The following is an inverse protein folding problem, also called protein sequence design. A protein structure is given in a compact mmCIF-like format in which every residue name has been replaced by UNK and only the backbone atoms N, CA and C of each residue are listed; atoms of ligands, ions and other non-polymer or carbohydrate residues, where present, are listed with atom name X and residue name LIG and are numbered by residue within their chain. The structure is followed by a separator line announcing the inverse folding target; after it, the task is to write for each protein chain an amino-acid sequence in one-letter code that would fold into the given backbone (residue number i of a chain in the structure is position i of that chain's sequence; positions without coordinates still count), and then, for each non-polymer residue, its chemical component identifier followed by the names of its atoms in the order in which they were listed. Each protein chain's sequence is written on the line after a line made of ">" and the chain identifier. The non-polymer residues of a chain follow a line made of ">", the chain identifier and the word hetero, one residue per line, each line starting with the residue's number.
data_IF_688999307462
#
_entry.id   IF_688999307462
#
_cell.length_a   1.000
_cell.length_b   1.000
_cell.length_c   1.000
_cell.angle_alpha   90.00
_cell.angle_beta   90.00
_cell.angle_gamma   90.00
#
_symmetry.space_group_name_H-M   'P 1'
#
loop_
_entity.id
_entity.type
_entity.pdbx_description
1 polymer ?
#
# COMPACT_ATOMS: atom_id res chain seq x y z
N UNK A 1 -9.80 25.12 7.10
CA UNK A 1 -8.63 25.11 6.94
C UNK A 1 -8.13 24.55 9.00
N UNK A 2 -8.27 23.43 8.71
CA UNK A 2 -8.16 22.89 10.39
C UNK A 2 -5.81 22.43 10.06
N UNK A 3 -5.43 23.22 10.43
CA UNK A 3 -3.88 22.45 10.54
C UNK A 3 -3.79 21.91 11.78
N UNK A 4 -3.95 21.26 11.80
CA UNK A 4 -3.82 19.93 12.90
C UNK A 4 -2.32 20.50 13.59
N UNK A 5 -2.74 21.29 14.91
CA UNK A 5 -1.28 21.39 15.67
C UNK A 5 -1.07 19.81 16.34
N UNK A 6 0.03 19.58 17.02
CA UNK A 6 -0.02 18.16 17.56
C UNK A 6 -0.82 18.03 18.59
N UNK A 7 -1.93 17.08 18.61
CA UNK A 7 -2.79 16.70 19.22
C UNK A 7 -2.97 15.01 19.67
N UNK A 8 -2.64 14.89 20.91
CA UNK A 8 -1.92 13.53 21.24
C UNK A 8 -2.66 13.04 22.46
N UNK A 9 -4.28 13.05 22.31
CA UNK A 9 -5.06 12.84 23.00
C UNK A 9 -6.03 11.70 22.42
N UNK A 10 -6.38 10.27 23.35
CA UNK A 10 -7.41 9.52 22.57
C UNK A 10 -8.94 10.00 21.99
N UNK A 11 -9.29 11.01 23.14
CA UNK A 11 -10.84 11.83 22.33
C UNK A 11 -9.89 12.30 21.26
N UNK A 12 -9.12 12.96 21.21
CA UNK A 12 -8.43 13.55 19.87
C UNK A 12 -8.63 12.79 18.53
N UNK A 13 -7.91 11.42 19.02
CA UNK A 13 -7.90 10.56 17.94
C UNK A 13 -8.88 10.72 16.82
N UNK A 14 -9.91 9.98 18.31
CA UNK A 14 -11.09 9.67 17.68
C UNK A 14 -12.32 10.63 17.28
N UNK A 15 -11.93 12.20 16.71
CA UNK A 15 -12.30 13.47 16.26
C UNK A 15 -11.74 13.06 14.70
N UNK A 16 -10.49 13.40 14.69
CA UNK A 16 -9.71 12.96 13.47
C UNK A 16 -10.17 11.64 12.50
N UNK A 17 -10.18 10.94 13.12
CA UNK A 17 -10.79 9.26 12.68
C UNK A 17 -12.36 9.70 12.02
N UNK A 18 -13.34 10.21 12.60
CA UNK A 18 -14.55 10.58 12.56
C UNK A 18 -14.47 11.67 11.36
N UNK A 19 -13.92 12.58 11.20
CA UNK A 19 -13.69 13.63 10.22
C UNK A 19 -13.00 13.15 9.08
N UNK A 20 -12.56 12.03 9.16
CA UNK A 20 -11.92 11.50 7.96
C UNK A 20 -12.71 10.65 7.39
N UNK A 21 -13.73 9.85 8.22
CA UNK A 21 -14.42 9.03 7.64
C UNK A 21 -15.75 9.66 7.33
N UNK A 22 -16.28 10.82 7.65
CA UNK A 22 -17.54 11.77 7.20
C UNK A 22 -16.98 12.27 5.45
N UNK A 23 -15.60 12.50 5.18
CA UNK A 23 -15.24 13.35 4.29
C UNK A 23 -14.74 12.04 3.39
N UNK A 24 -14.35 11.01 3.58
CA UNK A 24 -14.64 9.66 2.36
C UNK A 24 -15.73 9.34 1.99
N UNK A 25 -17.26 9.58 3.44
CA UNK A 25 -18.52 9.27 2.93
C UNK A 25 -19.38 10.04 1.93
N UNK A 26 -18.85 11.33 2.47
CA UNK A 26 -18.89 12.74 1.26
C UNK A 26 -18.40 12.34 -0.13
N UNK A 27 -16.98 12.01 -0.02
CA UNK A 27 -16.56 11.69 -1.93
C UNK A 27 -17.36 10.43 -2.39
N UNK A 28 -17.54 9.86 -1.05
CA UNK A 28 -18.26 8.40 -2.36
C UNK A 28 -19.62 8.54 -2.45
N UNK A 29 -20.14 9.38 -1.53
CA UNK A 29 -21.57 10.00 -1.89
C UNK A 29 -22.01 10.29 -3.54
N UNK A 30 -20.31 11.35 -3.72
CA UNK A 30 -20.26 12.49 -5.24
C UNK A 30 -19.86 12.24 -6.20
N UNK A 31 -18.96 10.58 -6.12
CA UNK A 31 -18.55 10.30 -7.01
C UNK A 31 -17.45 8.78 -6.85
N UNK A 32 -18.27 8.37 -6.00
CA UNK A 32 -17.80 6.56 -5.76
C UNK A 32 -15.72 6.98 -5.27
N UNK A 33 -15.87 5.57 -5.39
CA UNK A 33 -14.22 4.96 -4.97
C UNK A 33 -13.66 5.92 -5.67
N UNK A 34 -13.50 6.03 -6.71
CA UNK A 34 -12.58 7.24 -8.13
C UNK A 34 -12.31 8.56 -7.17
N UNK A 35 -13.02 8.75 -7.08
CA UNK A 35 -13.54 10.51 -5.94
C UNK A 35 -12.73 10.51 -4.74
N UNK A 36 -13.34 9.49 -3.89
CA UNK A 36 -12.73 9.23 -2.09
C UNK A 36 -11.70 8.63 -2.60
N UNK A 37 -10.67 7.98 -3.60
CA UNK A 37 -9.19 7.86 -3.62
C UNK A 37 -8.44 9.10 -4.37
N UNK A 38 -9.12 9.74 -5.12
CA UNK A 38 -9.01 11.32 -5.43
C UNK A 38 -8.67 12.35 -4.03
N UNK A 39 -9.82 12.34 -3.05
CA UNK A 39 -9.65 12.89 -2.02
C UNK A 39 -8.71 12.56 -0.73
N UNK A 40 -8.43 11.72 -0.96
CA UNK A 40 -7.28 10.76 0.10
C UNK A 40 -5.88 11.45 -0.46
N UNK A 41 -5.82 10.55 -1.98
CA UNK A 41 -4.52 11.25 -2.25
C UNK A 41 -4.11 12.69 -2.15
N UNK A 42 -5.61 13.85 -2.36
CA UNK A 42 -5.21 15.14 -2.25
C UNK A 42 -5.13 15.71 -0.62
N UNK A 43 -5.87 14.91 0.03
CA UNK A 43 -5.80 15.92 1.60
C UNK A 43 -4.65 15.03 1.90
N UNK A 44 -5.03 13.65 1.97
CA UNK A 44 -3.54 12.82 2.54
C UNK A 44 -2.13 13.58 2.48
N UNK A 45 -1.81 13.44 1.42
CA UNK A 45 -0.12 13.76 1.32
C UNK A 45 0.04 15.30 1.50
N UNK A 46 -0.68 16.02 1.99
CA UNK A 46 -0.79 16.85 2.75
C UNK A 46 -0.47 17.19 4.39
N UNK A 47 -1.15 16.64 4.99
CA UNK A 47 -1.64 15.86 6.42
C UNK A 47 0.01 15.11 6.37
N UNK A 48 0.13 14.14 5.87
CA UNK A 48 1.45 12.84 6.37
C UNK A 48 2.70 13.75 6.51
N UNK A 49 2.83 13.22 7.86
CA UNK A 49 4.19 14.09 8.68
C UNK A 49 5.60 13.00 8.18
N UNK A 50 5.36 12.20 7.72
CA UNK A 50 6.06 10.91 7.38
C UNK A 50 6.42 9.83 8.25
N UNK A 51 5.74 9.87 9.32
CA UNK A 51 6.03 8.46 10.05
C UNK A 51 4.37 7.85 10.73
N UNK A 52 3.29 8.56 10.07
CA UNK A 52 2.44 7.68 9.97
C UNK A 52 1.33 8.29 10.78
N UNK A 53 1.67 8.57 12.03
CA UNK A 53 1.39 8.96 13.18
C UNK A 53 -0.27 10.27 12.92
N UNK A 54 -0.23 10.78 11.65
CA UNK A 54 -1.11 11.97 11.75
C UNK A 54 -2.27 11.42 10.77
N UNK A 55 -2.22 10.45 10.57
CA UNK A 55 -2.99 9.80 9.13
C UNK A 55 -4.11 8.39 9.67
N UNK A 56 -5.16 8.24 9.78
CA UNK A 56 -5.95 7.07 10.47
C UNK A 56 -5.68 5.56 9.45
N UNK A 57 -4.93 5.18 8.94
CA UNK A 57 -4.40 4.70 7.97
C UNK A 57 -5.04 3.23 7.87
N UNK A 58 -5.27 3.14 9.26
CA UNK A 58 -5.88 1.77 9.44
C UNK A 58 -7.72 1.43 8.94
N UNK A 59 -8.31 2.62 9.73
CA UNK A 59 -9.68 2.97 9.35
C UNK A 59 -9.99 3.25 7.94
N UNK A 60 -8.97 4.38 7.36
CA UNK A 60 -9.31 5.04 6.12
C UNK A 60 -9.24 3.37 5.08
N UNK A 61 -7.91 2.75 5.33
CA UNK A 61 -7.60 1.22 4.71
C UNK A 61 -8.68 0.22 4.46
N UNK A 62 -9.32 0.20 5.58
CA UNK A 62 -10.51 -0.88 5.76
C UNK A 62 -11.71 -0.36 5.25
N UNK A 63 -12.06 0.55 5.45
CA UNK A 63 -13.69 1.64 5.12
C UNK A 63 -13.10 1.36 3.65
N UNK A 64 -12.46 1.91 2.88
CA UNK A 64 -12.56 2.28 1.58
C UNK A 64 -12.15 0.25 0.85
N UNK A 65 -11.76 -0.30 1.27
CA UNK A 65 -11.68 -1.58 0.63
C UNK A 65 -12.86 -2.46 1.00
N UNK A 66 -13.52 -2.06 2.31
CA UNK A 66 -14.98 -2.80 2.09
C UNK A 66 -16.03 -2.19 1.50
N UNK A 67 -15.78 -0.65 1.14
CA UNK A 67 -16.85 0.26 0.12
C UNK A 67 -16.30 -0.16 -0.91
N UNK A 68 -15.11 -0.25 -2.12
CA UNK A 68 -14.90 -0.72 -3.07
C UNK A 68 -15.55 -2.15 -3.05
N UNK A 69 -15.35 -2.77 -2.49
CA UNK A 69 -15.87 -4.55 -2.14
C UNK A 69 -17.42 -4.74 -2.31
N UNK A 70 -18.06 -3.89 -1.97
CA UNK A 70 -19.41 -3.48 -1.93
C UNK A 70 -19.96 -3.10 -3.38
N UNK A 71 -19.47 -1.63 -3.37
CA UNK A 71 -19.74 -1.35 -4.85
C UNK A 71 -19.37 -2.49 -6.18
N UNK A 72 -18.00 -3.36 -6.18
CA UNK A 72 -18.02 -3.95 -7.26
C UNK A 72 -19.24 -5.23 -7.19
N UNK A 73 -19.27 -5.91 -5.84
CA UNK A 73 -20.13 -7.10 -6.24
C UNK A 73 -21.75 -6.73 -6.09
N UNK A 74 -21.93 -5.21 -5.65
CA UNK A 74 -23.60 -4.45 -6.74
C UNK A 74 -23.43 -4.21 -7.74
N UNK A 75 -22.31 -4.25 -8.80
CA UNK A 75 -22.62 -4.10 -9.51
C UNK A 75 -22.39 -2.36 -10.24
N UNK A 76 -22.52 -1.50 -9.09
CA UNK A 76 -22.81 0.19 -9.43
C UNK A 76 -21.79 0.90 -9.62
N UNK A 77 -20.33 0.56 -9.08
CA UNK A 77 -19.19 0.75 -9.41
C UNK A 77 -18.52 -0.04 -10.30
N UNK A 78 -17.65 -0.27 -11.28
CA UNK A 78 -16.05 -0.78 -11.70
C UNK A 78 -15.73 -0.38 -10.98
N UNK A 79 -14.72 -0.84 -9.50
CA UNK A 79 -13.57 -0.58 -8.98
C UNK A 79 -12.37 -1.63 -9.27
N UNK A 80 -11.29 -0.59 -10.03
CA UNK A 80 -10.29 -1.33 -9.49
C UNK A 80 -9.22 -2.37 -8.52
N UNK A 81 -8.93 -3.32 -9.14
CA UNK A 81 -7.93 -3.66 -7.68
C UNK A 81 -6.58 -2.98 -7.08
N UNK A 82 -6.32 -1.84 -7.62
CA UNK A 82 -5.26 -1.01 -7.31
C UNK A 82 -5.78 0.07 -7.06
N UNK A 83 -6.68 0.56 -7.23
CA UNK A 83 -7.24 2.02 -6.67
C UNK A 83 -6.78 2.45 -5.82
N UNK A 84 -7.23 1.76 -4.27
CA UNK A 84 -6.92 2.34 -2.83
C UNK A 84 -5.82 1.98 -2.52
N UNK A 85 -4.86 1.34 -3.03
CA UNK A 85 -3.57 0.72 -2.75
C UNK A 85 -2.63 1.86 -2.98
N UNK A 86 -2.98 2.76 -4.58
CA UNK A 86 -2.40 3.63 -5.18
C UNK A 86 -3.15 5.33 -4.26
N UNK A 87 -3.62 5.02 -4.17
CA UNK A 87 -4.19 6.14 -3.35
C UNK A 87 -3.62 6.40 -2.04
N UNK A 88 -3.89 5.22 -1.01
CA UNK A 88 -3.23 4.81 0.20
C UNK A 88 -1.41 5.75 -0.10
N UNK A 89 -0.70 5.25 -0.93
CA UNK A 89 0.45 4.76 -1.09
C UNK A 89 1.07 6.53 -1.31
N UNK A 90 0.02 7.31 -2.13
CA UNK A 90 0.22 8.39 -2.62
C UNK A 90 -0.50 9.38 -1.60
N UNK A 91 -1.38 9.16 -0.69
CA UNK A 91 -1.74 10.10 0.71
C UNK A 91 -0.49 9.60 1.74
N UNK A 92 0.75 8.79 1.70
CA UNK A 92 1.74 8.76 2.51
C UNK A 92 3.04 8.99 1.52
N UNK A 93 2.79 9.49 0.17
CA UNK A 93 3.82 10.26 -0.37
C UNK A 93 5.22 8.97 -0.71
N UNK A 94 4.45 7.99 -0.84
CA UNK A 94 4.92 6.65 -1.68
C UNK A 94 5.70 5.80 -0.33
N UNK A 95 5.65 6.51 1.25
CA UNK A 95 6.55 5.50 2.00
C UNK A 95 5.19 4.23 2.31
N UNK A 96 6.39 3.36 1.40
CA UNK A 96 5.38 1.73 1.20
C UNK A 96 4.95 0.86 2.66
N UNK A 97 6.43 0.93 3.74
CA UNK A 97 6.50 0.75 5.27
C UNK A 97 4.90 1.16 6.08
N UNK A 98 5.14 1.63 6.14
CA UNK A 98 3.18 2.38 7.12
C UNK A 98 2.38 1.91 6.23
N UNK A 99 2.10 1.86 4.76
CA UNK A 99 0.89 1.07 4.25
C UNK A 99 1.02 -0.43 3.84
N UNK A 100 1.76 -0.56 3.72
CA UNK A 100 2.03 -2.40 4.21
C UNK A 100 1.43 -2.99 5.34
N UNK A 101 2.04 -2.36 6.69
CA UNK A 101 1.91 -2.84 8.55
C UNK A 101 0.41 -2.51 8.54
N UNK A 102 -0.13 -1.31 7.62
CA UNK A 102 -1.57 -1.05 7.67
C UNK A 102 -2.70 -2.18 7.05
N UNK A 103 -1.69 -2.83 6.32
CA UNK A 103 -2.78 -4.03 5.33
C UNK A 103 -2.26 -5.13 6.10
N UNK A 104 -1.14 -5.60 6.72
CA UNK A 104 -0.64 -6.39 8.02
C UNK A 104 -1.36 -6.69 8.74
N UNK A 105 -1.77 -5.78 9.94
CA UNK A 105 -2.64 -5.97 11.04
C UNK A 105 -3.83 -6.15 10.54
N UNK A 106 -4.27 -5.91 9.44
CA UNK A 106 -6.00 -5.56 8.63
C UNK A 106 -5.98 -7.48 8.45
N UNK A 107 -5.41 -7.93 7.73
CA UNK A 107 -4.88 -9.30 7.30
C UNK A 107 -4.59 -10.15 8.46
N UNK A 108 -4.17 -9.93 9.54
CA UNK A 108 -3.82 -10.43 10.90
C UNK A 108 -5.05 -10.01 12.00
N UNK A 109 -5.99 -9.64 11.83
CA UNK A 109 -6.47 -9.05 12.68
C UNK A 109 -8.09 -10.01 12.72
N UNK A 110 -7.72 -10.88 13.58
CA UNK A 110 -9.52 -11.74 13.69
C UNK A 110 -10.72 -11.40 14.14
N UNK A 111 -10.49 -10.25 14.49
CA UNK A 111 -11.28 -9.25 15.24
C UNK A 111 -12.58 -9.05 14.15
N UNK A 112 -12.29 -8.66 13.02
CA UNK A 112 -13.21 -8.89 11.93
C UNK A 112 -12.83 -10.00 11.21
N UNK A 113 -13.54 -10.83 10.88
CA UNK A 113 -13.37 -12.08 9.81
C UNK A 113 -13.69 -11.07 8.64
N UNK A 114 -12.57 -10.64 7.75
CA UNK A 114 -12.83 -10.20 6.44
C UNK A 114 -13.44 -11.48 5.92
N UNK A 115 -14.58 -11.25 4.84
CA UNK A 115 -15.16 -12.36 4.30
C UNK A 115 -13.93 -12.88 3.42
N UNK A 116 -13.79 -14.41 2.46
CA UNK A 116 -12.52 -14.38 2.00
C UNK A 116 -12.48 -13.64 0.89
N UNK A 117 -13.30 -13.08 0.13
CA UNK A 117 -13.33 -11.91 -0.99
C UNK A 117 -12.54 -10.70 -0.80
N UNK A 118 -13.31 -10.09 1.08
CA UNK A 118 -12.43 -8.66 1.67
C UNK A 118 -11.04 -9.33 1.80
N UNK A 119 -10.59 -10.33 2.27
CA UNK A 119 -9.10 -10.82 2.12
C UNK A 119 -8.48 -11.22 0.43
N UNK A 120 -9.15 -11.57 -0.46
CA UNK A 120 -8.68 -11.46 -1.43
C UNK A 120 -8.25 -10.17 -2.13
N UNK A 121 -9.41 -9.14 -2.38
CA UNK A 121 -9.08 -7.70 -2.52
C UNK A 121 -8.02 -7.11 -1.40
N UNK A 122 -7.91 -7.82 -0.17
CA UNK A 122 -6.86 -6.92 0.56
C UNK A 122 -5.57 -7.17 0.02
N UNK A 123 -5.23 -8.53 -0.39
CA UNK A 123 -4.19 -9.13 -1.07
C UNK A 123 -3.82 -8.90 -2.33
N UNK A 124 -4.71 -8.52 -3.25
CA UNK A 124 -4.25 -8.05 -4.51
C UNK A 124 -3.91 -5.98 -3.81
N UNK A 125 -4.20 -5.76 -3.58
CA UNK A 125 -3.71 -4.37 -2.85
C UNK A 125 -2.43 -4.21 -2.15
N UNK A 126 -2.29 -5.48 -1.03
CA UNK A 126 -0.59 -5.88 -0.80
C UNK A 126 0.27 -6.03 -2.02
N UNK A 127 -0.55 -7.05 -2.86
CA UNK A 127 0.56 -7.14 -4.11
C UNK A 127 1.20 -5.70 -4.92
N UNK A 128 0.03 -4.72 -4.97
CA UNK A 128 0.48 -3.78 -5.67
C UNK A 128 1.48 -2.93 -5.05
N UNK A 129 1.31 -2.75 -3.69
CA UNK A 129 2.04 -2.24 -2.37
C UNK A 129 3.55 -2.57 -2.25
N UNK A 130 3.86 -3.86 -2.69
CA UNK A 130 4.86 -4.41 -3.17
C UNK A 130 5.51 -4.19 -4.24
N UNK A 131 5.02 -4.55 -5.16
CA UNK A 131 5.83 -4.12 -6.37
C UNK A 131 5.45 -2.91 -6.43
N UNK A 132 4.91 -1.86 -6.05
CA UNK A 132 6.00 0.05 -5.71
C UNK A 132 7.06 -0.44 -5.01
N UNK A 133 6.94 -0.97 -4.06
CA UNK A 133 8.07 -1.23 -3.44
C UNK A 133 9.50 -1.62 -3.91
N UNK A 134 9.33 -2.69 -4.58
CA UNK A 134 10.33 -3.38 -5.55
C UNK A 134 10.85 -2.42 -6.36
N UNK A 135 10.13 -1.90 -7.03
CA UNK A 135 9.80 -0.89 -8.26
C UNK A 135 10.76 -0.06 -7.57
N UNK A 136 10.36 0.58 -6.70
CA UNK A 136 11.45 1.53 -5.96
C UNK A 136 13.09 1.46 -5.44
N UNK A 137 12.81 -0.24 -5.08
CA UNK A 137 14.62 -0.58 -5.01
C UNK A 137 15.11 -0.63 -6.66
N UNK A 138 14.66 -1.10 -7.32
CA UNK A 138 15.19 -1.00 -8.34
C UNK A 138 15.03 0.51 -9.29
N UNK A 139 14.55 1.26 -9.31
CA UNK A 139 14.91 2.62 -9.42
C UNK A 139 16.19 3.18 -9.00
N UNK A 140 15.69 3.24 -7.48
CA UNK A 140 17.44 3.53 -6.81
C UNK A 140 18.24 2.72 -7.20
N UNK A 141 18.95 1.99 -7.37
CA UNK A 141 19.68 0.67 -8.13
C UNK A 141 20.37 1.57 -9.61
N UNK A 142 18.95 1.60 -10.21
CA UNK A 142 19.60 3.00 -11.59
C UNK A 142 20.02 3.71 -11.63
N UNK A 143 19.31 4.34 -11.07
CA UNK A 143 19.59 6.13 -10.65
C UNK A 143 21.15 6.40 -9.87
N UNK A 144 21.82 5.11 -9.75
CA UNK A 144 23.47 4.82 -8.81
C UNK A 144 24.07 4.89 -10.18
N UNK A 145 23.17 4.05 -11.38
CA UNK A 145 24.42 3.88 -12.41
C UNK A 145 24.89 5.09 -13.36
N UNK A 146 25.59 5.16 -13.58
CA UNK A 146 26.18 5.98 -14.76
C UNK A 146 26.22 7.26 -14.37
N UNK A 147 27.57 8.18 -13.78
CA UNK A 147 28.07 9.60 -14.77
C UNK A 147 27.84 10.55 -13.56
N UNK A 148 28.05 10.80 -12.25
CA UNK A 148 27.54 11.77 -11.38
C UNK A 148 27.94 11.53 -10.15
N UNK A 149 28.22 10.77 -9.42
CA UNK A 149 28.69 10.67 -7.79
C UNK A 149 30.49 11.24 -7.47
N UNK A 150 30.61 12.20 -8.33
CA UNK A 150 31.89 12.79 -7.88
C UNK A 150 31.48 14.74 -8.26
N UNK A 151 30.64 14.67 -6.75
CA UNK A 151 31.42 16.17 -6.07
C UNK A 151 30.11 17.21 -5.38
N UNK A 152 28.68 16.78 -5.31
CA UNK A 152 27.84 17.25 -4.48
C UNK A 152 27.18 16.90 -3.61
N UNK A 153 27.62 17.39 -2.37
CA UNK A 153 26.52 17.78 -1.16
C UNK A 153 27.15 16.24 -0.19
N UNK A 154 28.04 15.92 1.04
CA UNK A 154 28.03 15.64 1.98
C UNK A 154 27.26 15.06 3.00
N UNK A 155 27.67 13.63 2.39
CA UNK A 155 27.00 12.89 3.29
C UNK A 155 27.74 10.88 2.69
N UNK A 156 28.40 10.43 3.54
CA UNK A 156 29.29 9.58 2.45
C UNK A 156 28.18 8.52 3.57
N UNK A 157 26.86 7.64 3.03
CA UNK A 157 26.51 6.39 2.90
C UNK A 157 27.82 6.22 1.78
N UNK A 158 28.22 5.26 2.28
CA UNK A 158 29.39 4.24 0.96
C UNK A 158 28.05 3.31 0.83
N UNK A 159 28.51 3.29 -0.87
CA UNK A 159 27.74 2.59 -2.05
C UNK A 159 27.28 0.89 -1.61
N UNK A 160 28.55 0.57 -0.45
CA UNK A 160 28.20 -0.67 0.14
C UNK A 160 27.58 -0.67 1.04
N UNK A 161 26.64 0.17 2.33
CA UNK A 161 26.00 0.44 2.76
C UNK A 161 24.63 0.50 2.37
N UNK A 162 24.49 1.27 1.10
CA UNK A 162 23.16 1.55 0.14
C UNK A 162 22.96 0.13 0.08
N UNK A 163 23.83 -0.62 -0.47
CA UNK A 163 23.82 -2.05 -1.22
C UNK A 163 23.18 -3.33 -0.63
N UNK A 164 23.57 -2.97 0.56
CA UNK A 164 23.47 -3.88 2.28
C UNK A 164 22.06 -3.77 1.84
N UNK A 165 21.47 -2.22 2.51
CA UNK A 165 20.27 -2.08 2.58
C UNK A 165 18.91 -2.06 1.88
N UNK A 166 19.56 -2.11 0.32
CA UNK A 166 18.66 -2.83 -0.38
C UNK A 166 18.43 -3.76 -1.00
N UNK A 167 19.90 -4.92 -0.67
CA UNK A 167 19.58 -6.08 -0.25
C UNK A 167 18.32 -6.85 0.62
N UNK A 168 18.61 -6.20 2.09
CA UNK A 168 17.77 -6.45 3.00
C UNK A 168 16.06 -5.86 2.77
N UNK A 169 16.13 -4.66 2.04
CA UNK A 169 14.62 -4.64 1.78
C UNK A 169 13.81 -5.83 1.01
N UNK A 170 14.93 -6.25 -0.33
CA UNK A 170 14.48 -7.59 -1.06
C UNK A 170 14.23 -8.00 -0.60
N UNK A 171 14.80 -8.54 0.59
CA UNK A 171 15.03 -9.55 1.42
C UNK A 171 13.39 -9.56 1.70
N UNK A 172 13.07 -8.10 2.65
CA UNK A 172 11.62 -7.83 3.18
C UNK A 172 10.75 -8.54 2.00
N UNK A 173 10.75 -8.09 1.10
CA UNK A 173 10.09 -8.07 0.26
C UNK A 173 9.12 -9.36 -0.03
N UNK A 174 10.62 -9.96 -0.05
CA UNK A 174 10.53 -11.94 -0.81
C UNK A 174 9.97 -12.23 0.40
N UNK A 175 10.34 -12.43 1.51
CA UNK A 175 9.46 -12.81 2.68
C UNK A 175 8.05 -12.87 3.17
N UNK A 176 7.73 -11.04 2.81
CA UNK A 176 6.34 -10.73 2.54
C UNK A 176 5.56 -11.63 1.23
N UNK A 177 5.83 -11.69 0.25
CA UNK A 177 5.53 -12.14 -0.56
C UNK A 177 4.91 -13.63 -0.77
N UNK A 178 5.72 -14.52 -0.48
CA UNK A 178 6.17 -15.90 0.12
C UNK A 178 5.06 -15.93 1.03
N UNK A 179 4.89 -15.10 2.10
CA UNK A 179 3.58 -15.24 3.38
C UNK A 179 2.08 -15.07 3.21
N UNK A 180 1.97 -13.92 1.68
CA UNK A 180 1.08 -13.81 1.39
C UNK A 180 0.40 -14.89 0.52
N UNK A 181 1.70 -15.36 -0.51
CA UNK A 181 1.83 -16.33 -1.05
C UNK A 181 0.77 -17.75 -0.29
N UNK A 182 1.51 -18.11 0.52
CA UNK A 182 0.45 -19.09 1.50
C UNK A 182 -1.14 -18.70 1.68
N UNK A 183 -1.09 -17.07 2.17
CA UNK A 183 -2.14 -16.67 2.72
C UNK A 183 -3.57 -17.23 1.60
N UNK A 184 -3.07 -17.19 0.33
CA UNK A 184 -3.76 -16.52 -0.72
C UNK A 184 -4.13 -18.25 -1.05
N UNK A 185 -3.35 -19.00 -0.72
CA UNK A 185 -3.77 -20.39 -1.05
C UNK A 185 -4.89 -20.60 0.21
N UNK A 186 -4.66 -20.33 1.36
CA UNK A 186 -5.52 -20.78 2.54
C UNK A 186 -6.72 -20.00 2.15
N UNK A 187 -7.19 -19.20 1.18
CA UNK A 187 -8.83 -18.59 1.16
C UNK A 187 -9.21 -20.14 0.52
N UNK A 188 -10.77 -20.10 1.32
CA UNK A 188 -11.89 -20.70 0.72
C UNK A 188 -12.83 -20.18 -0.77
N UNK A 189 -11.89 -20.15 -1.75
CA UNK A 189 -12.50 -19.44 -2.92
C UNK A 189 -11.74 -20.40 -3.59
N UNK A 190 -12.49 -20.25 -5.06
CA UNK A 190 -12.50 -21.23 -6.64
C UNK A 190 -11.17 -20.40 -6.95
N UNK A 191 -10.19 -21.56 -7.51
CA UNK A 191 -8.76 -21.39 -8.30
C UNK A 191 -8.93 -20.14 -8.80
N UNK A 192 -9.85 -19.77 -10.17
CA UNK A 192 -10.21 -19.15 -11.16
C UNK A 192 -10.00 -17.76 -10.06
N UNK A 193 -11.04 -17.27 -9.30
CA UNK A 193 -10.47 -15.96 -8.45
C UNK A 193 -9.22 -15.66 -7.65
N UNK A 194 -8.72 -16.81 -7.36
CA UNK A 194 -7.04 -16.45 -6.75
C UNK A 194 -5.83 -16.77 -7.44
N UNK A 195 -6.24 -17.29 -8.38
CA UNK A 195 -4.82 -17.81 -9.56
C UNK A 195 -4.50 -16.21 -9.90
N UNK A 196 -4.91 -15.37 -10.35
CA UNK A 196 -4.26 -13.92 -10.92
C UNK A 196 -3.41 -13.49 -9.50
N UNK A 197 -3.62 -13.70 -8.45
CA UNK A 197 -3.00 -12.80 -7.20
C UNK A 197 -2.16 -13.19 -6.73
N UNK A 198 -2.26 -15.10 -6.82
CA UNK A 198 -0.92 -16.09 -6.80
C UNK A 198 -0.10 -15.51 -7.47
N UNK A 199 -0.32 -15.71 -8.72
CA UNK A 199 0.83 -15.39 -9.75
C UNK A 199 1.51 -14.04 -9.79
N UNK A 200 1.03 -13.62 -9.59
CA UNK A 200 1.58 -12.60 -8.89
C UNK A 200 2.58 -12.03 -7.82
N UNK A 201 2.22 -13.03 -6.92
CA UNK A 201 3.28 -12.67 -6.36
C UNK A 201 4.77 -13.36 -6.36
N UNK A 202 4.01 -14.78 -6.98
CA UNK A 202 5.30 -15.34 -7.20
C UNK A 202 6.30 -14.80 -8.52
N UNK A 203 5.47 -14.03 -9.61
CA UNK A 203 6.10 -13.42 -10.59
C UNK A 203 7.13 -11.78 -9.69
N UNK A 204 6.10 -12.03 -8.68
CA UNK A 204 7.40 -10.81 -7.92
C UNK A 204 8.38 -11.33 -7.26
N UNK A 205 8.31 -12.65 -6.66
CA UNK A 205 9.52 -12.67 -6.04
C UNK A 205 10.27 -13.52 -7.33
N UNK A 206 10.30 -13.92 -8.03
CA UNK A 206 10.80 -14.24 -9.47
C UNK A 206 11.58 -13.40 -9.97
N UNK A 207 11.02 -11.67 -10.16
CA UNK A 207 11.58 -10.34 -10.38
C UNK A 207 12.83 -10.23 -9.34
N UNK A 208 12.74 -10.43 -8.39
CA UNK A 208 13.68 -10.16 -7.09
C UNK A 208 14.65 -11.31 -7.13
N UNK A 209 14.68 -12.29 -7.79
CA UNK A 209 15.90 -13.35 -7.62
C UNK A 209 16.42 -13.46 -8.97
N UNK A 210 15.79 -12.68 -9.93
CA UNK A 210 16.68 -12.43 -11.62
C UNK A 210 16.85 -10.54 -11.39
N UNK A 211 18.30 -10.77 -11.67
CA UNK A 211 18.33 -8.79 -12.17
C UNK A 211 18.29 -8.42 -13.25
N UNK A 212 16.98 -9.47 -14.29
CA UNK A 212 17.17 -8.68 -15.92
C UNK A 212 15.71 -8.57 -16.38
N UNK A 213 15.02 -9.64 -15.56
CA UNK A 213 13.76 -9.82 -16.10
C UNK A 213 12.68 -8.59 -16.18
N UNK A 214 12.45 -7.15 -16.06
CA UNK A 214 11.73 -6.06 -16.29
C UNK A 214 11.31 -5.71 -17.75
N UNK A 215 11.66 -6.42 -18.74
CA UNK A 215 11.67 -5.79 -19.53
C UNK A 215 10.40 -6.51 -20.48
N UNK A 216 9.08 -6.61 -19.76
CA UNK A 216 7.51 -7.03 -19.60
C UNK A 216 7.21 -6.74 -18.96
N UNK A 217 6.43 -5.09 -18.72
CA UNK A 217 5.37 -4.61 -17.87
C UNK A 217 4.66 -3.44 -18.78
#
# INVERSE_FOLDING_TARGET
>A
MLYFAYYSGDDDSSIVRETWARLIDQALSRGGIAEACAVLKRVGSHIYPGDGAGLPLDTLCLHLEKAAMDRLESGVESVGGEDVARALLAACKGATEPVLNTYDQLLTSGAILPSPNLRLRLLRSVLVVLREWAMSVFAQRMGTSATGASLILGGTFSMEQTAVLNQGVRDKISSAANRYTTEVRRLALPQSQTEAVYHGFRELEESLKSPFSFDRF
#
